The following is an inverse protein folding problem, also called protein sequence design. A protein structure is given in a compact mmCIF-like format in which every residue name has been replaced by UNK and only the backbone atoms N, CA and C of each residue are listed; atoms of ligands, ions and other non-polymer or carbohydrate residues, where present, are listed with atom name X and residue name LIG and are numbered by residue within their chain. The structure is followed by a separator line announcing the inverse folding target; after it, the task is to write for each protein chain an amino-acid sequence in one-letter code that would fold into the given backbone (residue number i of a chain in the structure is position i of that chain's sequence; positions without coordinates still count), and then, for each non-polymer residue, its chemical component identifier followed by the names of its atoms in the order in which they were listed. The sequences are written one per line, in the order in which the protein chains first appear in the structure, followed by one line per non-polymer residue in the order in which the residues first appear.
data_IF_459187731639
#
_entry.id   IF_459187731639
#
_cell.length_a   1.000
_cell.length_b   1.000
_cell.length_c   1.000
_cell.angle_alpha   90.00
_cell.angle_beta   90.00
_cell.angle_gamma   90.00
#
_symmetry.space_group_name_H-M   'P 1'
#
loop_
_entity.id
_entity.type
_entity.pdbx_description
1 polymer ?
#
# COMPACT_ATOMS: atom_id res chain seq x y z
N UNK A 1 15.40 -0.15 -13.06
CA UNK A 1 15.25 1.59 -12.55
C UNK A 1 15.52 1.87 -10.94
N UNK A 2 16.42 2.16 -10.19
CA UNK A 2 16.99 2.49 -8.70
C UNK A 2 15.44 3.19 -8.25
N UNK A 3 14.49 2.48 -7.83
CA UNK A 3 13.50 3.33 -7.12
C UNK A 3 13.97 4.08 -5.71
N UNK A 4 13.98 5.08 -5.89
CA UNK A 4 14.22 6.54 -4.76
C UNK A 4 13.09 6.70 -3.70
N UNK A 5 13.68 7.21 -2.65
CA UNK A 5 12.62 7.51 -1.78
C UNK A 5 12.14 8.99 -2.38
N UNK A 6 13.15 9.75 -3.13
CA UNK A 6 13.14 11.24 -3.76
C UNK A 6 12.14 11.14 -4.60
N UNK A 7 11.98 10.23 -5.48
CA UNK A 7 11.65 9.92 -6.59
C UNK A 7 9.73 9.73 -5.93
N UNK A 8 9.77 9.00 -5.17
CA UNK A 8 8.41 8.53 -4.59
C UNK A 8 7.76 9.74 -3.82
N UNK A 9 8.48 10.71 -2.91
CA UNK A 9 8.08 11.75 -2.32
C UNK A 9 7.81 13.09 -3.52
N UNK A 10 7.99 13.35 -4.68
CA UNK A 10 7.50 13.79 -5.14
C UNK A 10 6.19 12.79 -6.67
N UNK A 11 6.55 11.98 -6.89
CA UNK A 11 5.33 11.18 -7.41
C UNK A 11 4.22 11.56 -6.18
N UNK A 12 4.00 10.87 -5.14
CA UNK A 12 2.81 10.65 -4.47
C UNK A 12 2.48 12.28 -3.60
N UNK A 13 3.44 13.18 -3.60
CA UNK A 13 2.64 14.37 -3.34
C UNK A 13 2.16 15.05 -4.32
N UNK A 14 2.22 14.58 -5.64
CA UNK A 14 1.82 15.26 -6.68
C UNK A 14 0.09 14.73 -7.51
N UNK A 15 0.35 13.07 -6.97
CA UNK A 15 -0.41 12.15 -7.41
C UNK A 15 -1.00 11.89 -6.45
N UNK A 16 -1.33 11.60 -5.58
CA UNK A 16 -1.55 10.69 -4.40
C UNK A 16 -2.86 11.87 -3.49
N UNK A 17 -3.70 11.03 -3.05
CA UNK A 17 -5.21 12.21 -2.17
C UNK A 17 -4.59 12.39 -0.60
N UNK A 18 -4.50 10.99 -0.40
CA UNK A 18 -4.10 10.55 1.34
C UNK A 18 -2.69 10.48 1.04
N UNK A 19 -1.66 11.62 1.53
CA UNK A 19 -0.33 11.22 2.39
C UNK A 19 -0.10 11.56 3.14
N UNK A 20 -0.80 11.81 4.18
CA UNK A 20 -0.57 12.34 5.92
C UNK A 20 0.74 11.10 6.40
N UNK A 21 0.36 9.96 6.56
CA UNK A 21 0.87 8.60 6.66
C UNK A 21 2.45 8.78 5.91
N UNK A 22 2.53 9.18 4.76
CA UNK A 22 3.79 9.03 4.44
C UNK A 22 4.61 10.31 4.57
N UNK A 23 3.85 11.46 4.21
CA UNK A 23 4.72 12.54 5.11
C UNK A 23 5.12 12.44 6.35
N UNK A 24 4.65 12.57 7.57
CA UNK A 24 4.95 11.40 8.60
C UNK A 24 6.05 10.31 9.03
N UNK A 25 6.08 9.43 7.98
CA UNK A 25 7.00 8.75 8.02
C UNK A 25 8.89 9.02 7.83
N UNK A 26 9.48 8.55 8.87
CA UNK A 26 10.96 8.84 8.73
C UNK A 26 11.71 8.03 7.44
N UNK A 27 12.74 8.68 7.03
CA UNK A 27 13.49 8.32 5.57
C UNK A 27 13.46 6.69 5.91
N UNK A 28 14.04 6.54 7.36
CA UNK A 28 14.20 4.96 6.42
C UNK A 28 12.84 3.52 6.75
N UNK A 29 11.81 4.00 7.30
CA UNK A 29 10.44 3.70 6.82
C UNK A 29 10.25 3.96 5.41
N UNK A 30 10.25 4.85 5.49
CA UNK A 30 10.19 5.30 3.63
C UNK A 30 10.89 4.51 2.54
N UNK A 31 11.85 4.43 2.81
CA UNK A 31 13.00 2.79 2.27
C UNK A 31 12.42 1.99 2.12
N UNK A 32 12.06 1.61 3.97
CA UNK A 32 11.58 0.23 3.59
C UNK A 32 9.89 0.20 2.99
N UNK A 33 9.21 0.33 3.39
CA UNK A 33 7.90 0.35 1.88
C UNK A 33 8.13 0.62 0.49
N UNK A 34 9.07 1.42 -0.05
CA UNK A 34 9.71 1.14 -1.01
C UNK A 34 9.99 0.15 -1.81
N UNK A 35 11.42 -0.33 -0.35
CA UNK A 35 11.53 -1.92 -1.63
C UNK A 35 10.53 -3.00 -0.94
N UNK A 36 9.30 -3.05 0.05
CA UNK A 36 8.67 -3.91 0.18
C UNK A 36 7.94 -3.74 -0.83
N UNK A 37 7.17 -2.90 -1.31
CA UNK A 37 6.68 -2.57 -2.28
C UNK A 37 7.01 -3.11 -3.84
N UNK A 38 8.31 -2.40 -4.55
CA UNK A 38 8.89 -2.82 -5.64
C UNK A 38 8.92 -4.74 -5.43
N UNK A 39 9.37 -5.29 -4.40
CA UNK A 39 10.12 -6.12 -4.15
C UNK A 39 8.20 -7.35 -4.09
N UNK A 40 7.68 -7.03 -3.68
CA UNK A 40 6.26 -7.56 -3.84
C UNK A 40 5.20 -7.46 -5.32
N UNK A 41 5.39 -6.32 -5.79
CA UNK A 41 5.22 -6.27 -7.56
C UNK A 41 5.97 -6.99 -8.12
N UNK A 42 7.15 -7.30 -7.92
CA UNK A 42 8.10 -8.03 -8.97
C UNK A 42 7.99 -9.54 -8.08
N UNK A 43 7.03 -10.03 -7.08
CA UNK A 43 7.43 -11.49 -6.80
C UNK A 43 6.08 -11.46 -7.70
N UNK A 44 4.50 -10.96 -7.50
CA UNK A 44 3.14 -11.10 -7.33
C UNK A 44 3.09 -10.58 -9.45
N UNK A 45 3.95 -10.05 -10.46
CA UNK A 45 3.91 -9.61 -11.77
C UNK A 45 5.06 -9.54 -12.22
N UNK A 46 5.33 -10.79 -11.86
CA UNK A 46 7.15 -11.25 -12.37
C UNK A 46 7.48 -11.60 -13.91
N UNK A 47 6.02 -11.65 -14.93
CA UNK A 47 6.22 -11.92 -16.00
C UNK A 47 5.47 -10.33 -16.88
N UNK A 48 5.16 -9.65 -15.68
CA UNK A 48 5.19 -7.56 -16.51
C UNK A 48 6.55 -6.67 -16.49
N UNK A 49 6.14 -5.68 -17.32
CA UNK A 49 7.73 -4.88 -16.79
C UNK A 49 6.85 -3.48 -15.86
N UNK A 50 7.27 -3.48 -14.61
CA UNK A 50 6.35 -2.60 -13.47
C UNK A 50 7.24 -1.08 -13.75
N UNK A 51 6.40 -0.59 -14.07
CA UNK A 51 6.34 1.30 -13.99
C UNK A 51 6.88 1.92 -12.50
N UNK A 52 7.58 2.26 -12.38
CA UNK A 52 8.06 2.83 -10.84
C UNK A 52 6.83 3.92 -10.34
N UNK A 53 6.56 4.31 -10.93
CA UNK A 53 5.22 4.97 -10.89
C UNK A 53 4.03 3.87 -10.06
N UNK A 54 3.75 2.65 -10.56
CA UNK A 54 2.84 1.43 -9.68
C UNK A 54 3.65 1.47 -8.76
N UNK A 55 4.74 1.16 -8.64
CA UNK A 55 5.72 1.19 -7.01
C UNK A 55 4.93 2.45 -5.89
N UNK A 56 5.28 3.57 -6.47
CA UNK A 56 4.63 4.60 -5.69
C UNK A 56 3.40 4.48 -5.12
N UNK A 57 2.55 4.63 -6.27
CA UNK A 57 1.45 4.36 -5.93
C UNK A 57 1.02 3.44 -4.53
N UNK A 58 1.63 2.14 -4.79
CA UNK A 58 1.63 1.09 -4.01
C UNK A 58 2.61 1.44 -2.26
N UNK A 59 3.61 1.81 -2.40
CA UNK A 59 4.42 2.37 -1.42
C UNK A 59 3.10 3.41 -0.45
N UNK A 60 2.52 4.34 -1.43
CA UNK A 60 1.46 5.20 -0.30
C UNK A 60 0.57 4.58 0.44
N UNK A 61 -0.01 3.27 -0.13
CA UNK A 61 -0.91 2.61 0.26
C UNK A 61 -0.33 1.72 1.27
N UNK A 62 0.65 1.18 1.40
CA UNK A 62 1.43 0.69 2.67
C UNK A 62 2.11 1.56 3.46
N UNK A 63 2.31 2.56 3.33
CA UNK A 63 2.51 3.69 4.26
C UNK A 63 1.10 4.05 4.91
N UNK A 64 -0.25 4.20 4.70
CA UNK A 64 -1.25 4.20 5.36
C UNK A 64 -1.71 2.80 5.89
N UNK A 65 -1.33 1.85 5.38
CA UNK A 65 -1.88 0.09 6.11
C UNK A 65 -0.98 0.08 7.64
N UNK A 66 0.11 0.52 6.65
CA UNK A 66 1.52 -0.06 8.24
C UNK A 66 2.02 1.58 8.66
N UNK A 67 0.67 2.66 8.66
CA UNK A 67 0.96 4.04 9.31
C UNK A 67 0.36 3.64 10.91
N UNK A 68 1.02 4.36 11.72
CA UNK A 68 1.37 4.47 13.00
C UNK A 68 0.10 3.63 14.14
N UNK A 69 -0.87 4.32 13.38
CA UNK A 69 -2.72 4.08 13.71
C UNK A 69 -2.84 2.41 13.49
N UNK A 70 -2.68 2.04 12.01
CA UNK A 70 -3.04 0.79 11.67
C UNK A 70 -1.87 -0.19 12.24
N UNK A 71 -0.77 -0.16 12.33
CA UNK A 71 0.10 -0.53 12.76
C UNK A 71 -0.32 -1.29 14.41
N UNK A 72 -0.88 0.02 15.35
CA UNK A 72 -1.05 -0.53 16.65
C UNK A 72 -2.63 -1.46 16.43
N UNK A 73 -3.92 -1.17 15.40
CA UNK A 73 -4.55 -2.12 15.04
C UNK A 73 -4.52 -3.18 14.75
N UNK A 74 -2.64 -3.79 14.07
CA UNK A 74 -2.24 -4.98 13.68
C UNK A 74 -1.51 -5.32 14.68
N UNK A 75 -1.25 -4.87 16.17
CA UNK A 75 -0.52 -5.39 16.66
C UNK A 75 -1.88 -5.98 18.14
N UNK A 76 -2.92 -5.37 17.61
CA UNK A 76 -4.07 -6.30 18.64
C UNK A 76 -4.25 -4.72 19.68
N UNK A 77 -3.80 -3.60 19.02
CA UNK A 77 -4.40 -2.68 20.34
C UNK A 77 -6.13 -2.45 19.68
N UNK A 78 -6.99 -2.73 20.64
CA UNK A 78 -8.37 -2.29 20.50
C UNK A 78 -8.82 -1.52 20.80
N UNK A 79 -8.24 -0.64 21.86
CA UNK A 79 -8.71 0.98 22.04
C UNK A 79 -7.19 1.80 22.10
N UNK A 80 -6.85 2.88 21.83
CA UNK A 80 -5.84 3.52 22.33
C UNK A 80 -6.84 4.95 22.83
N UNK A 81 -6.44 5.57 23.43
CA UNK A 81 -6.81 6.80 24.67
C UNK A 81 -5.67 8.05 24.24
N UNK A 82 -6.29 9.07 23.43
CA UNK A 82 -5.34 10.07 23.07
C UNK A 82 -5.80 10.97 24.20
N UNK A 83 -4.69 11.26 25.07
CA UNK A 83 -4.66 12.37 26.23
C UNK A 83 -5.85 12.18 27.23
N UNK A 84 -5.93 10.88 27.65
CA UNK A 84 -6.85 10.71 28.87
C UNK A 84 -8.28 11.05 28.47
N UNK A 85 -8.92 12.04 27.08
CA UNK A 85 -10.06 12.31 27.07
C UNK A 85 -10.78 11.82 25.65
N UNK A 86 -10.38 11.26 24.78
CA UNK A 86 -11.14 10.64 23.49
C UNK A 86 -10.39 8.92 23.90
N UNK A 87 -11.32 8.02 23.20
CA UNK A 87 -10.77 6.99 23.25
C UNK A 87 -11.59 6.27 22.02
N UNK A 88 -10.16 5.95 21.13
CA UNK A 88 -10.95 5.70 19.64
C UNK A 88 -11.06 3.77 19.69
N UNK A 89 -12.08 3.53 19.61
CA UNK A 89 -12.03 1.86 19.60
C UNK A 89 -12.49 1.02 18.22
N UNK A 90 -11.34 0.11 18.24
CA UNK A 90 -11.24 -0.10 16.57
C UNK A 90 -12.44 -1.12 16.33
N UNK A 91 -13.17 -1.84 15.16
CA UNK A 91 -13.75 -2.87 14.97
C UNK A 91 -13.24 -4.18 14.95
N UNK A 92 -13.11 -5.22 15.51
CA UNK A 92 -12.77 -6.15 15.75
C UNK A 92 -12.08 -6.76 14.09
N UNK A 93 -12.90 -6.79 13.37
CA UNK A 93 -12.80 -6.98 12.16
C UNK A 93 -11.60 -6.72 11.11
N UNK A 94 -11.46 -6.07 11.40
CA UNK A 94 -10.25 -4.78 10.78
C UNK A 94 -8.63 -4.43 11.56
N UNK A 95 -8.92 -5.73 12.53
CA UNK A 95 -8.05 -6.20 12.95
C UNK A 95 -7.46 -7.21 12.36
N UNK A 96 -6.24 -6.66 11.32
CA UNK A 96 -5.75 -7.87 10.68
C UNK A 96 -4.48 -8.42 11.13
N UNK A 97 -4.45 -9.61 11.78
CA UNK A 97 -3.21 -10.07 12.70
C UNK A 97 -1.84 -10.23 11.72
N UNK A 98 -0.76 -10.24 12.27
CA UNK A 98 0.81 -9.85 11.46
C UNK A 98 1.09 -10.99 10.57
N UNK A 99 1.12 -10.50 9.23
CA UNK A 99 1.32 -11.60 8.23
C UNK A 99 0.40 -11.55 7.27
N UNK A 100 -0.97 -10.69 7.20
CA UNK A 100 -1.81 -10.86 6.14
C UNK A 100 -0.65 -10.52 4.77
N UNK A 101 -1.50 -11.33 3.57
CA UNK A 101 -0.68 -10.76 2.15
C UNK A 101 -0.54 -10.08 1.72
N UNK A 102 0.52 -9.22 1.41
CA UNK A 102 0.55 -7.70 1.14
C UNK A 102 -0.23 -7.79 -0.26
N UNK A 103 -0.83 -8.42 -1.26
CA UNK A 103 -0.95 -8.94 -2.02
C UNK A 103 -2.59 -8.13 -2.39
N UNK A 104 -3.29 -8.27 -1.09
CA UNK A 104 -4.34 -7.31 -0.59
C UNK A 104 -4.81 -6.39 -0.64
N UNK A 105 -3.60 -5.06 -0.67
CA UNK A 105 -3.74 -3.79 -0.50
C UNK A 105 -2.53 -3.48 -1.49
N UNK A 106 -2.44 -3.64 -2.95
CA UNK A 106 -2.18 -3.28 -4.10
C UNK A 106 -3.41 -2.73 -5.10
N UNK A 107 -3.18 -0.84 -4.85
CA UNK A 107 -4.10 -0.60 -4.92
C UNK A 107 -4.76 -1.14 -6.65
N UNK A 108 -5.84 -0.37 -7.22
CA UNK A 108 -6.17 -0.67 -8.83
C UNK A 108 -5.60 0.16 -9.67
N UNK A 109 -5.25 1.54 -8.98
CA UNK A 109 -4.45 2.13 -9.82
C UNK A 109 -2.80 1.84 -10.04
N UNK A 110 -2.59 1.17 -9.35
CA UNK A 110 -1.23 0.20 -9.52
C UNK A 110 -0.98 -0.54 -10.71
N UNK A 111 -1.92 -1.41 -10.65
CA UNK A 111 -2.75 -2.68 -11.48
C UNK A 111 -2.88 -2.07 -13.04
N UNK A 112 -3.61 -0.75 -13.15
CA UNK A 112 -4.20 -0.40 -14.60
C UNK A 112 -2.78 0.53 -14.72
N UNK A 113 -1.94 1.03 -13.84
CA UNK A 113 -0.62 1.59 -14.98
C UNK A 113 0.15 0.49 -14.82
N UNK A 114 0.32 -0.61 -14.35
CA UNK A 114 1.31 -2.12 -15.27
C UNK A 114 0.53 -2.59 -16.55
N UNK A 115 -0.71 -2.25 -16.14
CA UNK A 115 -1.88 -2.65 -17.34
C UNK A 115 -1.86 -1.51 -18.58
N UNK A 116 -1.48 -0.56 -18.21
CA UNK A 116 -1.46 0.26 -19.67
C UNK A 116 -0.53 -0.08 -20.27
N UNK A 117 1.02 0.05 -19.20
CA UNK A 117 2.76 -0.26 -19.82
C UNK A 117 2.51 -1.79 -20.90
N UNK A 118 2.15 -2.93 -20.05
CA UNK A 118 1.55 -4.01 -20.57
C UNK A 118 1.28 -4.32 -21.83
N UNK A 119 -0.29 -3.42 -21.83
CA UNK A 119 -1.41 -3.93 -23.06
C UNK A 119 -2.32 -4.49 -22.33
N UNK A 120 -2.44 -5.17 -21.14
CA UNK A 120 -3.62 -6.12 -20.42
C UNK A 120 -4.50 -4.98 -19.43
N UNK A 121 -5.75 -5.50 -19.54
CA UNK A 121 -6.42 -4.97 -18.39
C UNK A 121 -6.21 -5.81 -17.23
N UNK A 122 -5.82 -5.66 -15.72
CA UNK A 122 -5.10 -6.02 -15.00
C UNK A 122 -6.22 -5.63 -13.53
N UNK A 123 -7.30 -6.03 -13.45
CA UNK A 123 -8.53 -6.34 -12.54
C UNK A 123 -7.85 -7.13 -11.48
N UNK A 124 -8.58 -6.12 -9.98
CA UNK A 124 -8.44 -7.10 -8.88
C UNK A 124 -9.77 -7.95 -8.98
N UNK A 125 -10.64 -7.92 -9.62
CA UNK A 125 -11.41 -9.08 -9.52
C UNK A 125 -11.22 -9.97 -10.59
N UNK A 126 -11.24 -11.37 -9.74
CA UNK A 126 -11.12 -12.38 -10.19
C UNK A 126 -12.08 -12.44 -11.50
N UNK A 127 -11.56 -13.01 -12.80
CA UNK A 127 -12.63 -13.27 -13.63
C UNK A 127 -14.55 -13.80 -13.09
N UNK A 128 -15.26 -13.69 -12.81
CA UNK A 128 -16.71 -14.21 -12.57
C UNK A 128 -16.57 -14.94 -13.54
N UNK A 129 -16.23 -16.61 -13.56
CA UNK A 129 -17.13 -17.22 -14.80
C UNK A 129 -18.45 -17.32 -14.75
N UNK A 130 -18.81 -16.79 -16.03
CA UNK A 130 -20.19 -16.36 -16.50
C UNK A 130 -20.42 -17.60 -17.40
N UNK A 131 -20.96 -18.64 -16.62
CA UNK A 131 -21.26 -19.81 -17.17
C UNK A 131 -22.42 -19.55 -18.15
N UNK A 132 -22.48 -19.90 -19.55
CA UNK A 132 -23.58 -19.67 -20.66
C UNK A 132 -23.99 -21.39 -21.02
#
# INVERSE_FOLDING_TARGET
MAVTVDDANAYIAANCIDIDEWIGADEAKKQRIVTVAARDLARYYSKYTIPDAAVYEFANVLATVYGDVAGAMQKGVVSQSIGGKISVSYKDALVTGPGGDTRKFIPQAALDIIGAENGVTLSKRAPKWTVM
#
